data_IF_593536325102
#
_entry.id   IF_593536325102
#
_cell.length_a   1.000
_cell.length_b   1.000
_cell.length_c   1.000
_cell.angle_alpha   90.00
_cell.angle_beta   90.00
_cell.angle_gamma   90.00
#
_symmetry.space_group_name_H-M   'P 1'
#
loop_
_entity.id
_entity.type
_entity.pdbx_description
1 polymer ?
#
# COMPACT_ATOMS: atom_id res chain seq x y z
N UNK A 1 -3.88 17.95 14.69
CA UNK A 1 -2.72 16.70 15.14
C UNK A 1 -1.84 16.79 13.51
N UNK A 2 -0.51 16.32 14.02
CA UNK A 2 0.50 16.52 13.31
C UNK A 2 0.77 14.71 12.82
N UNK A 3 0.94 14.31 11.58
CA UNK A 3 1.12 12.84 11.15
C UNK A 3 1.88 12.77 10.35
N UNK A 4 3.07 11.89 10.59
CA UNK A 4 4.28 11.64 10.04
C UNK A 4 3.86 10.51 9.03
N UNK A 5 3.92 10.78 7.57
CA UNK A 5 3.59 9.03 7.08
C UNK A 5 5.04 9.03 6.38
N UNK A 6 5.72 7.32 6.36
CA UNK A 6 6.78 7.12 6.12
C UNK A 6 6.22 6.26 4.66
N UNK A 7 6.71 6.44 3.89
CA UNK A 7 6.42 5.48 2.66
C UNK A 7 7.44 4.50 2.00
N UNK A 8 7.24 3.47 2.52
CA UNK A 8 7.74 1.94 2.48
C UNK A 8 7.86 1.39 0.86
N UNK A 9 7.42 2.23 -0.21
CA UNK A 9 7.30 1.84 -1.35
C UNK A 9 8.67 1.44 -1.81
N UNK A 10 9.31 0.80 -3.17
CA UNK A 10 10.45 0.88 -3.75
C UNK A 10 10.56 2.10 -5.04
N UNK A 11 9.52 1.93 -5.33
CA UNK A 11 9.61 3.04 -6.80
C UNK A 11 9.59 4.45 -6.45
N UNK A 12 10.18 5.20 -7.55
CA UNK A 12 10.48 6.77 -7.05
C UNK A 12 8.56 7.54 -6.58
N UNK A 13 8.37 8.66 -6.17
CA UNK A 13 7.56 9.23 -5.72
C UNK A 13 6.29 9.08 -6.62
N UNK A 14 7.13 9.72 -8.36
CA UNK A 14 6.63 9.96 -9.46
C UNK A 14 5.51 8.82 -10.20
N UNK A 15 6.39 7.82 -9.67
CA UNK A 15 5.92 6.42 -10.27
C UNK A 15 5.27 5.84 -9.39
N UNK A 16 4.93 5.93 -8.41
CA UNK A 16 4.49 5.39 -7.11
C UNK A 16 3.14 4.69 -7.03
N UNK A 17 2.69 3.60 -6.94
CA UNK A 17 0.86 4.05 -6.28
C UNK A 17 0.93 4.29 -4.80
N UNK A 18 1.47 3.52 -3.55
CA UNK A 18 1.91 4.09 -2.89
C UNK A 18 1.59 5.63 -2.76
N UNK A 19 2.54 6.66 -3.42
CA UNK A 19 2.58 8.32 -3.53
C UNK A 19 1.39 8.69 -3.69
N UNK A 20 0.50 7.84 -4.87
CA UNK A 20 -0.65 8.34 -5.61
C UNK A 20 -1.67 8.21 -3.86
N UNK A 21 -2.04 6.90 -3.56
CA UNK A 21 -3.08 6.44 -2.24
C UNK A 21 -2.18 7.85 -1.20
N UNK A 22 -1.24 7.66 -0.86
CA UNK A 22 -0.84 8.26 0.49
C UNK A 22 -1.49 10.39 -0.39
N UNK A 23 -1.09 10.36 -1.28
CA UNK A 23 -1.89 11.93 -1.75
C UNK A 23 -3.15 12.17 -1.23
N UNK A 24 -3.81 11.38 -1.63
CA UNK A 24 -5.70 10.92 -1.60
C UNK A 24 -5.90 10.89 0.05
N UNK A 25 -5.19 9.89 0.61
CA UNK A 25 -5.15 10.08 2.11
C UNK A 25 -4.76 11.43 3.37
N UNK A 26 -4.19 12.00 2.65
CA UNK A 26 -3.59 13.23 3.11
C UNK A 26 -4.87 14.36 2.91
N UNK A 27 -5.24 13.78 1.89
CA UNK A 27 -6.14 15.20 1.35
C UNK A 27 -7.37 15.24 2.30
N UNK A 28 -7.65 13.91 2.75
CA UNK A 28 -9.32 13.71 3.90
C UNK A 28 -8.56 14.04 4.82
N UNK A 29 -7.34 13.72 5.63
CA UNK A 29 -6.62 14.05 7.21
C UNK A 29 -6.25 15.68 7.01
N UNK A 30 -6.00 16.13 6.30
CA UNK A 30 -6.06 17.75 6.31
C UNK A 30 -7.16 18.90 6.29
N UNK A 31 -7.93 18.03 5.74
CA UNK A 31 -9.50 18.92 5.33
C UNK A 31 -9.81 19.58 7.09
N UNK A 32 -9.43 19.23 7.85
CA UNK A 32 -10.14 19.56 9.32
C UNK A 32 -8.85 20.52 9.74
N UNK A 33 -7.69 20.97 9.52
CA UNK A 33 -6.91 21.41 9.58
C UNK A 33 -5.72 20.77 10.12
N UNK A 34 -5.57 19.74 10.23
CA UNK A 34 -4.40 18.58 10.43
C UNK A 34 -3.50 19.09 9.59
N UNK A 35 -2.35 18.39 9.97
CA UNK A 35 -0.92 18.61 9.26
C UNK A 35 -0.51 17.61 8.89
N UNK A 36 0.47 17.07 7.80
CA UNK A 36 1.28 16.04 7.60
C UNK A 36 2.97 16.49 6.91
N UNK A 37 3.48 15.00 7.64
CA UNK A 37 4.67 15.41 7.06
C UNK A 37 4.95 13.87 6.21
N UNK A 38 5.80 13.72 4.89
CA UNK A 38 5.44 12.72 4.10
C UNK A 38 6.95 12.69 3.55
N UNK A 39 7.56 11.31 4.25
CA UNK A 39 9.13 10.83 3.91
C UNK A 39 9.18 9.63 2.51
N UNK A 40 10.25 9.06 1.92
CA UNK A 40 9.48 8.15 0.59
C UNK A 40 11.31 8.17 0.91
N UNK A 41 11.15 6.63 1.78
CA UNK A 41 12.00 5.56 1.34
C UNK A 41 12.76 4.91 -0.13
N UNK A 42 12.05 5.36 -1.27
CA UNK A 42 12.53 4.82 -2.52
C UNK A 42 13.83 6.11 -2.69
N UNK A 43 14.15 6.89 -2.02
CA UNK A 43 15.20 8.00 -2.12
C UNK A 43 16.30 7.76 -0.46
N UNK A 44 17.06 7.92 -0.42
CA UNK A 44 18.21 7.14 0.78
C UNK A 44 18.39 8.53 1.45
N UNK A 45 18.64 9.77 0.69
CA UNK A 45 18.78 10.66 1.09
C UNK A 45 17.83 11.14 1.93
N UNK A 46 16.77 10.77 2.10
CA UNK A 46 15.35 11.03 2.84
C UNK A 46 15.73 10.22 4.09
N UNK A 47 16.20 9.08 4.25
CA UNK A 47 16.20 8.20 5.35
C UNK A 47 16.32 8.65 6.76
N UNK A 48 17.75 9.63 6.88
CA UNK A 48 17.96 10.15 8.10
C UNK A 48 16.82 10.94 8.75
N UNK A 49 16.13 12.33 7.89
CA UNK A 49 15.28 12.89 7.74
C UNK A 49 13.88 11.91 8.69
N UNK A 50 13.57 10.57 7.93
CA UNK A 50 12.70 10.28 8.11
C UNK A 50 12.56 9.48 9.13
N UNK A 51 13.96 9.19 9.67
CA UNK A 51 14.26 8.45 11.13
C UNK A 51 14.03 9.13 12.36
N UNK A 52 14.37 10.96 12.17
CA UNK A 52 14.37 11.69 13.29
C UNK A 52 12.55 12.07 12.90
N UNK A 53 12.35 12.00 12.09
CA UNK A 53 10.81 12.57 12.27
C UNK A 53 9.96 11.28 12.72
N UNK A 54 10.29 9.89 12.27
CA UNK A 54 9.41 9.20 13.38
C UNK A 54 10.61 9.10 14.81
N UNK A 55 11.37 9.62 15.57
CA UNK A 55 11.86 9.99 16.76
C UNK A 55 10.98 10.64 17.12
N UNK A 56 10.88 11.82 16.27
CA UNK A 56 10.60 13.06 17.53
C UNK A 56 8.98 13.49 17.53
N UNK A 57 8.13 12.37 16.76
CA UNK A 57 6.49 12.61 16.87
C UNK A 57 5.99 10.98 17.34
N UNK A 58 4.44 11.33 18.40
CA UNK A 58 3.82 10.56 18.16
C UNK A 58 3.37 9.61 17.64
N UNK A 59 2.38 10.11 16.20
CA UNK A 59 1.50 9.72 15.43
C UNK A 59 2.38 9.23 14.07
N UNK A 60 2.51 8.23 13.68
CA UNK A 60 3.56 7.66 12.43
C UNK A 60 2.35 6.89 11.72
N UNK A 61 2.50 6.93 10.44
CA UNK A 61 1.82 5.94 9.50
C UNK A 61 2.95 5.18 8.33
N UNK A 62 2.96 4.38 8.51
CA UNK A 62 3.28 3.92 7.41
C UNK A 62 3.06 3.31 6.32
N UNK A 63 2.94 3.71 4.80
CA UNK A 63 2.07 3.00 3.86
C UNK A 63 3.32 2.28 2.91
N UNK A 64 2.73 0.72 2.62
CA UNK A 64 3.54 0.31 1.93
C UNK A 64 2.91 -0.63 0.61
N UNK A 65 3.37 -1.04 -0.18
CA UNK A 65 2.63 -2.10 -1.13
C UNK A 65 2.81 -3.23 -0.52
N UNK A 66 2.51 -4.75 -0.80
CA UNK A 66 2.25 -5.89 -0.25
C UNK A 66 3.41 -6.86 -1.34
N UNK A 67 4.66 -7.28 -1.23
CA UNK A 67 5.43 -8.22 -2.08
C UNK A 67 5.77 -9.42 -1.40
N UNK A 68 4.96 -10.14 -2.28
CA UNK A 68 5.35 -11.33 -1.83
C UNK A 68 4.66 -11.99 -0.47
N UNK A 69 3.80 -11.48 -0.07
CA UNK A 69 3.03 -11.57 0.74
C UNK A 69 3.71 -10.96 2.16
N UNK A 70 4.57 -10.07 1.94
CA UNK A 70 5.41 -9.78 3.07
C UNK A 70 6.06 -7.65 2.70
N UNK A 71 6.52 -7.33 3.94
CA UNK A 71 7.13 -5.93 3.59
C UNK A 71 8.01 -5.40 2.93
N UNK A 72 8.34 -4.71 2.12
CA UNK A 72 9.25 -4.46 1.21
C UNK A 72 10.64 -4.68 1.99
N UNK A 73 11.76 -4.97 1.24
CA UNK A 73 12.66 -5.27 1.69
C UNK A 73 13.59 -3.89 2.35
N UNK A 74 13.31 -2.79 1.31
CA UNK A 74 13.85 -1.25 1.97
C UNK A 74 12.94 -0.72 3.06
N UNK A 75 12.11 -1.17 3.39
CA UNK A 75 10.81 -0.82 4.41
C UNK A 75 11.74 -1.70 5.79
N UNK A 76 12.03 -3.02 5.81
CA UNK A 76 12.64 -3.48 6.33
C UNK A 76 14.43 -3.10 7.09
N UNK A 77 14.95 -2.99 5.35
CA UNK A 77 15.84 -2.20 6.52
C UNK A 77 16.00 -0.90 7.16
N UNK A 78 15.20 -0.33 6.43
CA UNK A 78 15.18 0.84 6.77
C UNK A 78 14.43 0.40 8.69
N UNK A 79 13.58 0.13 8.72
CA UNK A 79 13.17 -0.50 10.31
C UNK A 79 14.04 -0.86 10.88
N UNK A 80 14.79 -1.62 10.58
CA UNK A 80 15.71 -2.50 11.10
C UNK A 80 17.39 -1.19 12.08
N UNK A 81 17.52 -0.24 11.29
CA UNK A 81 18.23 1.19 11.72
C UNK A 81 17.40 1.74 12.81
N UNK A 82 16.00 1.98 13.08
CA UNK A 82 15.14 2.43 14.16
C UNK A 82 15.64 2.05 15.24
N UNK A 83 15.84 2.99 16.23
CA UNK A 83 15.73 2.82 17.84
C UNK A 83 14.49 2.64 18.11
N UNK A 84 14.05 1.54 18.87
CA UNK A 84 12.84 1.45 19.77
C UNK A 84 12.84 2.56 20.62
N UNK A 85 11.46 3.36 20.27
CA UNK A 85 10.71 4.71 21.39
C UNK A 85 10.97 4.11 22.90
N UNK A 86 11.30 5.13 23.17
CA UNK A 86 11.04 5.02 25.35
C UNK A 86 10.48 5.90 25.51
N UNK A 87 9.73 6.86 24.79
CA UNK A 87 8.53 7.92 25.63
C UNK A 87 6.89 6.79 25.12
N UNK A 88 6.44 6.68 26.17
CA UNK A 88 5.25 6.35 25.64
C UNK A 88 4.21 7.27 24.97
N UNK A 89 3.44 6.50 24.19
CA UNK A 89 2.20 7.19 23.92
C UNK A 89 2.44 7.24 22.15
N UNK A 90 3.50 6.65 21.73
CA UNK A 90 3.34 6.84 20.12
C UNK A 90 2.82 5.73 19.64
N UNK A 91 1.93 6.27 18.23
CA UNK A 91 0.98 5.59 17.48
C UNK A 91 1.69 5.17 16.44
N UNK A 92 1.73 3.74 15.68
CA UNK A 92 1.73 2.83 14.86
C UNK A 92 1.44 2.71 14.18
N UNK A 93 0.43 3.16 12.60
CA UNK A 93 -0.48 2.28 11.98
C UNK A 93 -0.07 2.35 10.57
N UNK A 94 -0.56 1.76 9.68
CA UNK A 94 0.04 0.82 8.43
C UNK A 94 -1.38 1.07 7.15
N UNK A 95 -0.41 1.45 6.10
CA UNK A 95 -1.55 1.65 5.15
C UNK A 95 -1.01 0.59 3.72
N UNK A 96 -1.64 -0.56 4.01
CA UNK A 96 -1.08 -1.61 3.18
C UNK A 96 -2.02 -1.96 1.87
N UNK A 97 -1.30 -1.83 0.81
CA UNK A 97 -1.83 -1.75 -0.62
C UNK A 97 -1.41 -2.98 -1.22
N UNK A 98 -2.58 -3.62 -2.16
CA UNK A 98 -1.50 -4.92 -2.72
C UNK A 98 -2.41 -4.99 -4.24
N UNK A 99 -1.85 -5.83 -5.30
CA UNK A 99 -2.70 -5.68 -5.99
C UNK A 99 -3.77 -7.39 -6.69
N UNK A 100 -3.95 -7.54 -5.83
CA UNK A 100 -5.02 -9.20 -5.44
C UNK A 100 -6.03 -8.40 -5.13
N UNK A 101 -7.61 -8.93 -5.19
CA UNK A 101 -8.79 -8.26 -5.20
C UNK A 101 -9.08 -8.82 -3.82
N UNK A 102 -8.72 -9.91 -3.23
CA UNK A 102 -9.17 -10.80 -2.27
C UNK A 102 -8.23 -10.14 -0.86
N UNK A 103 -8.95 -9.78 0.08
CA UNK A 103 -8.06 -9.45 1.72
C UNK A 103 -7.13 -10.10 1.71
N UNK A 104 -7.68 -11.68 1.87
CA UNK A 104 -6.87 -12.74 2.49
C UNK A 104 -5.32 -12.23 2.14
N UNK A 105 -4.76 -11.95 0.78
CA UNK A 105 -3.53 -12.29 0.39
C UNK A 105 -2.52 -10.93 0.96
N UNK A 106 -3.72 -10.34 1.79
CA UNK A 106 -2.73 -9.41 2.80
C UNK A 106 -2.61 -9.45 4.49
N UNK A 107 -3.25 -10.92 4.75
CA UNK A 107 -3.99 -11.19 6.18
C UNK A 107 -2.47 -11.67 6.53
N UNK A 108 -1.63 -12.23 6.10
CA UNK A 108 -0.38 -12.78 7.00
C UNK A 108 0.79 -11.47 7.02
N UNK A 109 0.76 -10.30 6.10
CA UNK A 109 1.61 -9.36 6.51
C UNK A 109 0.53 -8.40 7.40
N UNK A 110 -0.54 -8.10 7.58
CA UNK A 110 -1.29 -7.44 8.17
C UNK A 110 -0.84 -7.99 10.07
N UNK A 111 -0.84 -9.29 9.76
CA UNK A 111 -0.42 -9.81 11.23
C UNK A 111 0.87 -9.49 12.01
N UNK A 112 2.01 -9.45 10.61
CA UNK A 112 3.45 -9.18 11.13
C UNK A 112 3.16 -7.52 11.53
N UNK A 113 2.20 -6.85 10.52
CA UNK A 113 2.46 -5.46 11.08
C UNK A 113 1.84 -5.29 12.49
N UNK A 114 0.77 -6.26 12.67
CA UNK A 114 0.59 -6.02 14.44
C UNK A 114 1.61 -6.08 15.09
N UNK A 115 2.59 -6.93 15.12
CA UNK A 115 3.56 -7.35 16.27
C UNK A 115 4.36 -6.02 15.92
N UNK A 116 4.81 -5.24 14.93
CA UNK A 116 5.87 -4.64 14.65
C UNK A 116 5.98 -3.36 15.86
N UNK A 117 4.96 -2.43 15.99
CA UNK A 117 5.41 -1.90 17.03
C UNK A 117 5.42 -1.82 18.15
N UNK A 118 5.04 -2.90 18.94
CA UNK A 118 5.70 -3.04 20.25
C UNK A 118 7.03 -3.62 20.05
N UNK A 119 7.97 -4.12 19.33
CA UNK A 119 9.35 -4.13 18.88
C UNK A 119 9.84 -2.68 18.80
N UNK A 120 9.11 -1.71 18.10
CA UNK A 120 9.89 0.04 18.03
C UNK A 120 9.32 0.86 19.14
N UNK A 121 8.76 0.37 20.22
CA UNK A 121 8.49 0.48 21.94
C UNK A 121 6.95 1.54 21.05
N UNK A 122 6.03 1.04 20.22
CA UNK A 122 4.76 2.08 20.01
C UNK A 122 3.67 0.99 20.57
N UNK A 123 2.56 2.13 20.29
CA UNK A 123 1.25 1.23 20.26
C UNK A 123 0.72 1.09 18.61
N UNK A 124 -0.07 -0.13 18.73
CA UNK A 124 -0.33 -0.54 17.44
C UNK A 124 -1.78 0.22 16.86
N UNK A 125 -2.04 0.96 15.95
CA UNK A 125 -2.77 1.95 15.27
C UNK A 125 -3.76 1.51 14.44
N UNK A 126 -3.42 0.61 14.01
CA UNK A 126 -4.29 -0.45 13.29
C UNK A 126 -3.18 -0.59 11.66
N UNK A 127 -3.96 -1.50 10.99
CA UNK A 127 -3.54 -1.25 9.10
C UNK A 127 -5.20 -1.53 8.50
N UNK A 128 -4.79 -0.19 7.67
CA UNK A 128 -5.89 -0.29 6.38
C UNK A 128 -5.01 -0.88 5.35
N UNK A 129 -6.12 -1.80 4.93
CA UNK A 129 -5.84 -3.00 3.88
C UNK A 129 -6.66 -2.17 2.24
N UNK A 130 -6.01 -2.30 1.24
CA UNK A 130 -6.53 -2.15 0.16
C UNK A 130 -6.24 -2.92 -1.15
N UNK A 131 -6.87 -4.08 -1.84
CA UNK A 131 -6.32 -4.83 -2.97
C UNK A 131 -7.07 -4.13 -4.21
N UNK A 132 -7.14 -5.14 -5.18
CA UNK A 132 -7.54 -4.48 -6.48
C UNK A 132 -6.91 -2.90 -7.45
N UNK A 133 -5.59 -2.89 -6.60
CA UNK A 133 -5.00 -1.93 -7.00
C UNK A 133 -3.96 -1.89 -8.05
N UNK A 134 -3.35 -2.86 -8.70
CA UNK A 134 -2.37 -3.05 -9.95
C UNK A 134 -2.79 -2.07 -10.88
N UNK A 135 -3.61 -1.85 -11.64
CA UNK A 135 -3.93 -1.49 -11.99
C UNK A 135 -4.24 0.29 -12.05
N UNK A 136 -3.87 0.77 -10.84
CA UNK A 136 -4.09 2.58 -9.98
C UNK A 136 -3.13 3.17 -11.08
N UNK A 137 -2.01 2.77 -11.63
CA UNK A 137 -1.19 3.35 -12.53
C UNK A 137 -1.08 3.68 -14.11
N UNK A 138 -2.49 2.68 -14.72
CA UNK A 138 -2.36 2.25 -15.84
C UNK A 138 -3.70 2.75 -16.05
N UNK A 139 -4.14 3.69 -15.82
CA UNK A 139 -5.78 3.80 -15.69
C UNK A 139 -5.95 5.06 -16.42
N UNK A 140 -6.50 5.65 -16.73
CA UNK A 140 -6.80 6.97 -17.47
C UNK A 140 -7.31 8.16 -15.59
N UNK A 141 -7.54 9.28 -15.66
CA UNK A 141 -7.61 10.29 -14.78
C UNK A 141 -8.48 10.12 -13.97
N UNK A 142 -9.87 10.20 -14.76
CA UNK A 142 -11.04 9.73 -14.00
C UNK A 142 -11.28 8.50 -13.26
N UNK A 143 -10.88 7.68 -13.76
CA UNK A 143 -10.74 5.90 -13.25
C UNK A 143 -10.26 6.00 -11.84
N UNK A 144 -8.59 6.66 -12.07
CA UNK A 144 -8.23 7.18 -10.90
C UNK A 144 -8.43 7.55 -9.93
N UNK A 145 -9.21 8.91 -9.86
CA UNK A 145 -9.59 9.65 -9.15
C UNK A 145 -10.74 8.82 -7.95
N UNK A 146 -11.70 7.40 -8.85
CA UNK A 146 -12.55 6.74 -7.86
C UNK A 146 -11.97 5.78 -7.76
N UNK A 147 -10.63 5.04 -7.72
CA UNK A 147 -10.36 4.70 -6.95
C UNK A 147 -9.28 4.63 -5.83
N UNK A 148 -9.17 5.81 -5.78
CA UNK A 148 -8.55 7.17 -4.76
C UNK A 148 -9.62 7.93 -4.00
N UNK A 149 -10.41 7.71 -4.23
CA UNK A 149 -11.80 8.35 -3.56
C UNK A 149 -12.07 7.93 -2.01
N UNK A 150 -11.99 6.81 -1.68
CA UNK A 150 -12.16 5.49 -0.89
C UNK A 150 -11.19 6.35 0.34
N UNK A 151 -9.93 6.38 -0.39
CA UNK A 151 -8.67 6.79 0.68
C UNK A 151 -8.68 8.17 1.08
N UNK A 152 -9.27 8.96 0.38
CA UNK A 152 -9.68 10.40 1.05
C UNK A 152 -11.24 10.32 2.61
N UNK A 153 -11.75 9.29 2.08
CA UNK A 153 -12.70 9.29 3.23
C UNK A 153 -11.89 8.29 4.09
N UNK A 154 -11.10 7.82 3.99
CA UNK A 154 -10.32 7.26 5.05
C UNK A 154 -9.31 8.11 5.98
N UNK A 155 -8.91 9.00 5.13
CA UNK A 155 -8.04 10.09 6.11
C UNK A 155 -8.97 10.80 6.74
N UNK A 156 -10.37 11.41 6.04
CA UNK A 156 -11.03 11.96 7.13
C UNK A 156 -11.52 11.07 8.01
N UNK A 157 -11.95 10.01 7.91
CA UNK A 157 -11.88 8.91 9.40
C UNK A 157 -10.66 8.90 10.28
N UNK A 158 -9.68 9.18 9.93
CA UNK A 158 -8.44 8.85 10.51
C UNK A 158 -8.01 10.36 11.21
N UNK A 159 -8.56 10.99 10.38
CA UNK A 159 -8.26 12.59 11.59
C UNK A 159 -8.87 13.15 12.84
N UNK A 160 -10.31 12.11 12.77
CA UNK A 160 -10.86 11.55 13.53
C UNK A 160 -11.00 11.45 14.66
N UNK A 161 -10.19 9.53 14.55
CA UNK A 161 -10.28 8.67 15.29
C UNK A 161 -8.91 8.38 15.65
N UNK A 162 -7.91 8.87 15.06
CA UNK A 162 -6.04 8.43 15.42
C UNK A 162 -6.02 7.34 15.06
N UNK A 163 -6.52 7.22 14.70
CA UNK A 163 -5.98 5.01 14.48
C UNK A 163 -7.38 4.35 13.41
N UNK A 164 -7.11 3.20 12.96
CA UNK A 164 -7.80 2.35 11.75
C UNK A 164 -8.27 1.46 12.79
N UNK A 165 -9.81 1.13 12.82
CA UNK A 165 -10.75 0.51 13.84
C UNK A 165 -10.98 -0.88 12.94
N UNK A 166 -10.87 -1.91 13.74
CA UNK A 166 -11.12 -2.91 12.80
C UNK A 166 -12.48 -3.04 12.07
N UNK A 167 -13.95 -2.52 12.16
CA UNK A 167 -14.66 -2.60 11.09
C UNK A 167 -14.96 -1.67 10.30
N UNK A 168 -14.24 -0.41 10.09
CA UNK A 168 -14.05 0.64 9.33
C UNK A 168 -12.84 0.01 8.03
N UNK A 169 -11.94 -1.05 8.72
CA UNK A 169 -10.88 -1.42 8.03
C UNK A 169 -11.17 -2.65 7.09
N UNK A 170 -12.14 -3.71 7.49
CA UNK A 170 -12.87 -4.28 7.15
C UNK A 170 -13.93 -4.22 6.12
N UNK A 171 -14.65 -3.15 6.21
CA UNK A 171 -15.66 -2.88 5.40
C UNK A 171 -14.74 -2.14 4.33
N UNK A 172 -13.33 -1.46 4.27
CA UNK A 172 -12.91 -0.69 3.03
C UNK A 172 -11.99 -1.71 2.48
N UNK A 173 -11.89 -3.27 3.39
CA UNK A 173 -10.63 -3.73 2.25
C UNK A 173 -11.35 -4.43 1.50
N UNK A 174 -12.70 -5.12 1.41
CA UNK A 174 -13.57 -5.47 0.33
C UNK A 174 -13.43 -7.11 1.04
N UNK A 175 -13.84 -8.12 -0.09
CA UNK A 175 -14.18 -9.56 0.36
C UNK A 175 -12.93 -9.96 0.95
N UNK A 176 -13.02 -11.33 1.60
CA UNK A 176 -12.22 -11.82 2.36
C UNK A 176 -12.01 -12.85 1.20
N UNK A 177 -12.54 -13.21 0.72
CA UNK A 177 -12.15 -14.16 -0.70
C UNK A 177 -13.49 -13.95 -2.19
N UNK A 178 -12.76 -14.10 -2.97
CA UNK A 178 -13.26 -14.05 -4.17
C UNK A 178 -14.95 -15.00 -4.17
N UNK A 179 -16.10 -14.21 -4.92
CA UNK A 179 -17.36 -14.72 -4.59
C UNK A 179 -17.36 -15.20 -5.43
N UNK A 180 -17.55 -17.06 -5.70
CA UNK A 180 -17.78 -17.97 -6.24
C UNK A 180 -18.34 -17.80 -7.65
N UNK A 181 -19.63 -17.23 -7.63
CA UNK A 181 -20.03 -16.50 -9.08
C UNK A 181 -19.17 -15.54 -9.40
N UNK A 182 -18.38 -14.56 -8.94
CA UNK A 182 -17.30 -13.71 -10.08
C UNK A 182 -16.09 -14.60 -10.81
N UNK A 183 -15.20 -15.60 -9.46
CA UNK A 183 -14.61 -16.95 -10.10
C UNK A 183 -15.24 -17.68 -11.26
N UNK A 184 -16.34 -18.47 -11.23
CA UNK A 184 -17.17 -18.95 -12.59
C UNK A 184 -17.05 -17.74 -13.40
N UNK A 185 -17.78 -16.86 -13.48
CA UNK A 185 -17.49 -15.63 -14.58
C UNK A 185 -15.86 -15.14 -15.05
N UNK A 186 -15.33 -15.45 -14.15
CA UNK A 186 -13.69 -15.02 -14.53
C UNK A 186 -13.07 -15.79 -15.37
N UNK A 187 -13.33 -17.38 -15.33
CA UNK A 187 -12.97 -18.70 -15.55
C UNK A 187 -13.59 -18.42 -16.80
N UNK A 188 -14.79 -18.00 -17.29
CA UNK A 188 -15.44 -18.55 -18.60
C UNK A 188 -14.65 -17.56 -19.29
N UNK A 189 -14.92 -16.14 -18.83
CA UNK A 189 -14.70 -15.26 -19.61
C UNK A 189 -13.25 -14.30 -19.90
N UNK A 190 -12.59 -14.66 -18.55
CA UNK A 190 -11.21 -14.13 -17.86
C UNK A 190 -10.23 -14.17 -18.87
N UNK A 191 -10.31 -15.30 -19.50
CA UNK A 191 -8.69 -15.64 -20.27
C UNK A 191 -8.53 -15.08 -21.47
N UNK A 192 -9.83 -14.79 -22.53
CA UNK A 192 -9.84 -13.88 -23.93
C UNK A 192 -9.07 -12.09 -23.13
N UNK A 193 -10.17 -11.70 -22.05
CA UNK A 193 -10.38 -10.30 -21.79
C UNK A 193 -9.10 -10.36 -21.37
N UNK A 194 -8.14 -10.87 -20.39
CA UNK A 194 -7.20 -11.13 -19.22
C UNK A 194 -5.77 -10.95 -20.70
N UNK A 195 -5.45 -11.71 -22.12
CA UNK A 195 -4.77 -11.53 -22.87
C UNK A 195 -4.78 -10.41 -23.40
N UNK A 196 -5.82 -10.11 -24.15
CA UNK A 196 -6.15 -8.27 -24.14
C UNK A 196 -5.99 -7.43 -23.67
N UNK A 197 -5.98 -7.31 -21.98
CA UNK A 197 -5.34 -6.48 -21.03
C UNK A 197 -3.57 -6.93 -20.87
N UNK A 198 -3.49 -7.55 -20.81
CA UNK A 198 -2.22 -8.34 -20.16
C UNK A 198 -0.95 -7.57 -21.58
N UNK A 199 -1.32 -8.11 -23.02
CA UNK A 199 -1.17 -7.35 -24.68
C UNK A 199 -0.79 -5.94 -24.50
N UNK A 200 -2.16 -5.66 -23.87
CA UNK A 200 -1.89 -3.71 -24.03
C UNK A 200 -1.31 -3.51 -22.59
N UNK A 201 -0.78 -3.89 -21.69
CA UNK A 201 -0.02 -3.57 -20.65
C UNK A 201 1.60 -3.86 -21.19
N UNK A 202 1.56 -5.02 -21.54
CA UNK A 202 3.20 -5.24 -22.22
C UNK A 202 3.67 -4.51 -23.06
N UNK A 203 2.73 -4.03 -24.44
CA UNK A 203 2.80 -2.97 -24.87
C UNK A 203 3.12 -1.35 -24.28
N UNK A 204 2.54 -1.55 -23.73
CA UNK A 204 2.49 0.33 -22.90
C UNK A 204 4.15 0.16 -22.36
N UNK A 205 4.44 -1.10 -21.55
CA UNK A 205 5.82 -1.59 -20.55
C UNK A 205 7.25 -1.64 -21.76
N UNK A 206 6.72 -1.76 -22.65
CA UNK A 206 7.79 -1.90 -24.31
C UNK A 206 8.23 -3.07 -24.53
N UNK A 207 7.38 -4.18 -24.24
CA UNK A 207 7.78 -5.76 -24.39
C UNK A 207 6.75 -5.99 -25.75
N UNK A 208 8.03 -6.43 -26.76
CA UNK A 208 8.01 -6.55 -28.21
C UNK A 208 7.43 -7.68 -29.13
N UNK A 209 7.76 -8.94 -27.75
CA UNK A 209 7.29 -9.97 -27.64
C UNK A 209 5.70 -10.53 -27.17
N UNK A 210 5.36 -12.24 -27.92
CA UNK A 210 3.66 -12.46 -27.47
C UNK A 210 4.14 -12.38 -25.92
N UNK A 211 2.79 -12.83 -25.38
CA UNK A 211 2.67 -12.99 -24.09
C UNK A 211 2.86 -14.87 -24.05
N UNK A 212 2.85 -15.40 -25.11
CA UNK A 212 2.78 -16.86 -25.18
C UNK A 212 4.70 -17.18 -25.69
N UNK A 213 5.43 -16.39 -25.99
CA UNK A 213 6.42 -16.36 -25.93
C UNK A 213 7.68 -17.29 -25.46
N UNK A 214 8.19 -18.08 -25.93
CA UNK A 214 9.22 -19.51 -24.87
C UNK A 214 10.97 -19.30 -25.25
N UNK A 215 11.04 -17.97 -24.22
CA UNK A 215 12.31 -17.36 -25.23
C UNK A 215 13.36 -18.23 -24.66
N UNK A 216 13.22 -19.54 -23.55
CA UNK A 216 14.19 -20.26 -23.47
C UNK A 216 14.01 -22.11 -24.15
N UNK A 217 12.67 -21.71 -24.50
CA UNK A 217 12.69 -23.47 -25.45
C UNK A 217 13.70 -23.76 -26.50
N UNK A 218 14.97 -22.71 -27.01
CA UNK A 218 15.76 -23.15 -27.44
C UNK A 218 17.07 -23.42 -26.76
N UNK A 219 17.20 -23.61 -25.54
CA UNK A 219 18.13 -24.35 -24.72
C UNK A 219 17.50 -25.43 -24.08
N UNK A 220 16.69 -25.76 -23.87
CA UNK A 220 15.90 -27.29 -23.40
C UNK A 220 16.75 -28.26 -24.55
N UNK A 221 17.68 -28.63 -23.90
CA UNK A 221 18.04 -29.84 -25.45
C UNK A 221 17.85 -31.16 -24.33
#
# INVERSE_FOLDING_TARGET
MHLVIISGATRPQTKSNTAKIISAFRKGYEEIGNQTEVWYLSDRSQWESAAKAFEENENILIALPLYVENIPGILLEFLSGLKPKTTPGTKLSFLLQDGFPEACQSRCCEAYLEMLPGQLGCTYGGTLIKGDLFGLGLTGEKQREKLLAPFTDMGRYFAKTGRFEKDAVSRFAGPEYMPEKQIKMFNRFGRPVQRIFMGRISKKLGCSERLDAKPYEAFVK
#
